data_IF_292759076465
#
_entry.id   IF_292759076465
#
_cell.length_a   1.000
_cell.length_b   1.000
_cell.length_c   1.000
_cell.angle_alpha   90.00
_cell.angle_beta   90.00
_cell.angle_gamma   90.00
#
_symmetry.space_group_name_H-M   'P 1'
#
loop_
_entity.id
_entity.type
_entity.pdbx_description
1 polymer ?
#
# COMPACT_ATOMS: atom_id res chain seq x y z
N UNK A 1 19.30 6.41 -1.82
CA UNK A 1 18.08 7.39 -2.43
C UNK A 1 18.24 8.27 -3.36
N UNK A 2 18.91 9.00 -2.54
CA UNK A 2 19.33 10.64 -3.62
C UNK A 2 19.59 10.13 -5.58
N UNK A 3 20.16 9.09 -5.42
CA UNK A 3 20.55 9.47 -7.09
C UNK A 3 19.41 8.50 -7.58
N UNK A 4 18.27 7.96 -6.97
CA UNK A 4 16.89 7.37 -7.82
C UNK A 4 16.62 8.63 -7.96
N UNK A 5 15.95 9.12 -6.97
CA UNK A 5 15.34 10.34 -6.79
C UNK A 5 15.74 11.48 -8.07
N UNK A 6 16.84 11.87 -8.11
CA UNK A 6 17.74 12.82 -9.13
C UNK A 6 17.19 12.40 -10.38
N UNK A 7 17.79 10.84 -10.47
CA UNK A 7 17.38 10.55 -11.82
C UNK A 7 15.80 10.32 -12.67
N UNK A 8 14.74 10.17 -11.59
CA UNK A 8 13.46 9.93 -11.65
C UNK A 8 13.31 11.75 -11.83
N UNK A 9 13.61 12.45 -11.36
CA UNK A 9 13.34 13.86 -11.54
C UNK A 9 13.52 14.47 -12.63
N UNK A 10 14.70 14.25 -13.23
CA UNK A 10 15.77 14.40 -14.23
C UNK A 10 14.55 13.76 -15.74
N UNK A 11 13.97 12.95 -15.68
CA UNK A 11 13.34 12.21 -16.55
C UNK A 11 14.10 11.01 -17.45
N UNK A 12 14.95 10.47 -16.50
CA UNK A 12 15.80 9.15 -16.99
C UNK A 12 14.95 7.70 -17.11
N UNK A 13 15.00 7.14 -18.31
CA UNK A 13 14.45 6.33 -18.91
C UNK A 13 14.80 4.77 -18.53
N UNK A 14 13.90 3.96 -19.15
CA UNK A 14 14.03 2.51 -18.26
C UNK A 14 15.40 2.01 -18.21
N UNK A 15 16.09 2.05 -19.06
CA UNK A 15 17.70 1.42 -19.07
C UNK A 15 18.47 2.11 -17.64
N UNK A 16 18.32 3.42 -17.52
CA UNK A 16 18.93 4.23 -16.85
C UNK A 16 18.59 4.25 -15.28
N UNK A 17 17.33 3.70 -15.48
CA UNK A 17 16.55 3.70 -13.91
C UNK A 17 17.41 2.16 -13.50
N UNK A 18 17.06 0.94 -14.60
CA UNK A 18 17.58 -0.06 -13.95
C UNK A 18 19.24 -0.36 -14.16
N UNK A 19 19.88 0.47 -14.53
CA UNK A 19 21.35 0.62 -13.69
C UNK A 19 21.48 1.14 -12.27
N UNK A 20 20.76 1.82 -11.68
CA UNK A 20 20.87 2.43 -10.52
C UNK A 20 20.80 1.23 -9.83
N UNK A 21 21.79 0.90 -8.72
CA UNK A 21 21.52 -0.07 -7.53
C UNK A 21 20.86 0.10 -6.62
N UNK A 22 20.22 -0.80 -5.94
CA UNK A 22 19.03 -0.70 -5.21
C UNK A 22 19.73 -0.75 -3.74
N UNK A 23 19.20 0.14 -3.06
CA UNK A 23 19.95 0.41 -1.88
C UNK A 23 20.16 -0.25 -0.83
N UNK A 24 21.08 -1.33 0.10
CA UNK A 24 20.95 -1.91 0.80
C UNK A 24 19.69 -1.26 2.42
N UNK A 25 19.56 -0.05 2.67
CA UNK A 25 18.72 0.22 3.87
C UNK A 25 17.51 1.29 2.91
N UNK A 26 16.76 1.87 3.53
CA UNK A 26 15.79 3.17 2.76
C UNK A 26 15.27 3.40 3.96
N UNK A 27 15.02 4.80 4.39
CA UNK A 27 13.89 5.14 5.09
C UNK A 27 12.29 5.26 4.96
N UNK A 28 11.93 5.01 6.28
CA UNK A 28 10.47 4.54 6.38
C UNK A 28 9.55 5.13 7.32
N UNK A 29 8.42 5.21 7.27
CA UNK A 29 7.70 5.87 8.97
C UNK A 29 7.83 3.92 9.04
N UNK A 30 7.66 3.74 10.50
CA UNK A 30 7.42 2.65 11.06
C UNK A 30 6.86 2.73 12.24
N UNK A 31 6.17 1.14 12.62
CA UNK A 31 6.20 0.99 14.14
C UNK A 31 6.88 -0.31 14.49
N UNK A 32 7.08 -0.56 15.98
CA UNK A 32 7.97 -1.19 16.72
C UNK A 32 7.30 -2.49 17.11
N UNK A 33 7.23 -3.29 16.95
CA UNK A 33 6.87 -4.51 17.28
C UNK A 33 7.25 -4.73 19.18
N UNK A 34 8.30 -4.19 19.81
CA UNK A 34 8.42 -3.80 21.13
C UNK A 34 7.52 -2.63 22.32
N UNK A 35 7.08 -2.04 21.51
CA UNK A 35 6.07 -1.02 21.53
C UNK A 35 4.58 -1.51 21.33
N UNK A 36 4.38 -2.67 21.42
CA UNK A 36 2.96 -3.04 20.51
C UNK A 36 1.98 -2.84 21.60
N UNK A 37 2.31 -2.71 23.05
CA UNK A 37 1.71 -2.63 24.52
C UNK A 37 1.80 -1.30 25.11
N UNK A 38 2.30 -0.28 24.32
CA UNK A 38 2.58 1.31 25.11
C UNK A 38 1.38 1.91 25.47
N UNK A 39 -0.01 1.74 25.00
CA UNK A 39 -1.18 1.92 25.26
C UNK A 39 -2.08 1.34 25.85
N UNK A 40 -1.71 0.10 26.41
CA UNK A 40 -2.21 -0.36 27.66
C UNK A 40 -2.66 0.36 28.43
N UNK A 41 -4.73 0.38 28.69
CA UNK A 41 -5.06 1.91 29.67
C UNK A 41 -5.18 2.67 29.10
N UNK A 42 -4.59 3.08 27.67
CA UNK A 42 -4.93 4.45 27.30
C UNK A 42 -6.40 4.48 26.37
N UNK A 43 -7.40 5.53 26.77
CA UNK A 43 -8.52 5.43 26.29
C UNK A 43 -8.31 5.81 24.53
N UNK A 44 -8.71 4.77 23.60
CA UNK A 44 -7.94 5.51 22.24
C UNK A 44 -8.02 6.61 21.52
N UNK A 45 -8.82 7.63 21.92
CA UNK A 45 -8.77 9.07 21.56
C UNK A 45 -7.69 10.12 22.12
N UNK A 46 -6.94 9.43 23.32
CA UNK A 46 -5.92 9.64 23.94
C UNK A 46 -4.59 9.25 23.54
N UNK A 47 -4.41 8.12 22.30
CA UNK A 47 -3.23 7.50 21.60
C UNK A 47 -3.05 8.47 20.45
N UNK A 48 -1.71 9.20 20.77
CA UNK A 48 -0.72 10.09 19.59
C UNK A 48 0.00 9.34 18.79
N UNK A 49 -1.07 9.12 17.81
CA UNK A 49 0.56 8.25 16.61
C UNK A 49 1.68 8.96 16.59
N UNK A 50 1.88 10.16 16.48
CA UNK A 50 3.67 10.79 17.06
C UNK A 50 4.52 10.01 17.99
N UNK A 51 4.06 8.96 19.07
CA UNK A 51 4.88 9.01 19.89
C UNK A 51 5.16 7.03 19.40
N UNK A 52 4.45 6.45 18.63
CA UNK A 52 4.23 4.83 18.10
C UNK A 52 4.74 5.08 16.81
N UNK A 53 4.58 6.02 15.93
CA UNK A 53 5.76 6.05 14.44
C UNK A 53 7.33 7.12 14.43
N UNK A 54 7.70 5.90 14.11
CA UNK A 54 9.24 6.31 13.83
C UNK A 54 9.76 6.91 12.50
N UNK A 55 10.68 7.29 12.33
CA UNK A 55 10.94 7.67 10.96
C UNK A 55 12.63 7.37 10.92
N UNK A 56 13.10 6.36 10.45
CA UNK A 56 14.65 5.88 10.45
C UNK A 56 14.83 4.69 9.19
N UNK A 57 15.71 4.82 9.03
CA UNK A 57 16.34 3.31 7.80
C UNK A 57 15.84 2.06 8.44
N UNK A 58 15.68 1.26 7.75
CA UNK A 58 15.04 0.04 7.77
C UNK A 58 15.99 -0.50 6.46
N UNK A 59 16.00 -2.17 6.36
CA UNK A 59 16.81 -2.79 5.48
C UNK A 59 15.62 -3.68 4.39
N UNK A 60 16.66 -3.52 3.49
CA UNK A 60 15.61 -3.75 2.23
C UNK A 60 15.53 -5.08 1.95
N UNK A 61 14.44 -5.33 1.69
CA UNK A 61 13.64 -6.74 1.64
C UNK A 61 14.12 -7.38 0.17
N UNK A 62 14.82 -8.72 0.82
CA UNK A 62 14.84 -9.46 -0.79
C UNK A 62 14.00 -9.36 -1.95
N UNK A 63 13.64 -8.95 -3.26
CA UNK A 63 12.67 -9.04 -3.89
C UNK A 63 12.11 -10.71 -4.20
N UNK A 64 10.80 -10.86 -4.22
CA UNK A 64 10.24 -12.01 -4.77
C UNK A 64 10.26 -12.18 -6.47
N UNK A 65 9.85 -13.21 -6.53
CA UNK A 65 9.45 -13.48 -7.92
C UNK A 65 8.66 -12.69 -8.71
N UNK A 66 7.54 -12.49 -8.16
CA UNK A 66 6.03 -11.70 -8.37
C UNK A 66 6.23 -10.65 -7.45
N UNK A 67 7.48 -10.20 -7.17
CA UNK A 67 7.21 -8.71 -6.78
C UNK A 67 8.12 -7.44 -7.40
N UNK A 68 7.83 -6.52 -7.20
CA UNK A 68 8.59 -5.12 -8.05
C UNK A 68 9.00 -4.04 -6.75
N UNK A 69 9.94 -3.40 -6.69
CA UNK A 69 10.72 -2.69 -6.04
C UNK A 69 10.01 -1.00 -7.12
N UNK A 70 9.03 -0.19 -5.97
CA UNK A 70 9.15 1.04 -6.25
C UNK A 70 10.01 1.85 -5.67
N UNK A 71 10.46 3.34 -6.17
CA UNK A 71 10.77 4.50 -6.10
C UNK A 71 9.46 5.12 -5.34
N UNK A 72 9.00 5.28 -3.68
CA UNK A 72 7.93 6.05 -3.61
C UNK A 72 8.31 7.47 -3.92
N UNK A 73 7.64 7.80 -4.32
CA UNK A 73 7.61 9.52 -4.67
C UNK A 73 6.37 10.15 -3.88
N UNK A 74 5.42 9.32 -3.81
CA UNK A 74 3.94 9.82 -2.89
C UNK A 74 3.91 8.89 -2.19
N UNK A 75 3.22 9.06 -1.06
CA UNK A 75 2.31 8.11 -0.42
C UNK A 75 0.60 8.82 0.23
N UNK A 76 -0.25 8.03 1.14
CA UNK A 76 -0.94 8.45 1.90
C UNK A 76 -1.39 8.24 3.02
N UNK A 77 -2.17 8.78 3.96
CA UNK A 77 -2.60 8.67 5.42
C UNK A 77 -3.82 7.86 5.04
N UNK A 78 -3.90 6.87 5.66
CA UNK A 78 -5.63 6.37 5.61
C UNK A 78 -6.12 6.01 7.05
N UNK A 79 -7.17 5.57 7.39
CA UNK A 79 -7.50 5.13 8.89
C UNK A 79 -7.00 3.80 9.43
N UNK A 80 -6.43 2.97 8.09
CA UNK A 80 -5.74 2.08 8.80
C UNK A 80 -4.18 2.01 9.13
N UNK A 81 -3.76 3.28 8.32
CA UNK A 81 -2.45 3.82 8.93
C UNK A 81 -3.03 4.43 10.40
N UNK A 82 -3.69 5.12 11.01
CA UNK A 82 -3.94 5.25 11.76
C UNK A 82 -3.72 4.78 13.29
N UNK A 83 -4.55 3.02 12.19
CA UNK A 83 -5.04 2.37 13.23
C UNK A 83 -3.97 1.22 13.78
N UNK A 84 -2.97 1.38 12.69
CA UNK A 84 -1.47 0.61 13.27
C UNK A 84 -0.80 1.26 14.34
N UNK A 85 -0.96 2.90 13.96
CA UNK A 85 -0.40 3.54 15.14
C UNK A 85 -0.64 3.27 16.14
N UNK A 86 -1.55 2.74 16.73
CA UNK A 86 -2.13 3.01 18.29
C UNK A 86 -2.35 1.34 18.31
N UNK A 87 -2.35 0.68 17.66
CA UNK A 87 -2.16 -0.27 17.77
C UNK A 87 -3.95 -1.03 17.97
N UNK A 88 -4.58 -0.37 17.09
CA UNK A 88 -6.06 -0.82 17.77
C UNK A 88 -6.64 -1.64 16.45
N UNK A 89 -7.70 -2.41 16.07
CA UNK A 89 -8.52 -3.05 17.58
C UNK A 89 -7.51 -4.00 17.90
N UNK A 90 -6.50 -4.72 17.06
CA UNK A 90 -5.61 -5.54 17.50
C UNK A 90 -3.91 -5.20 17.14
N UNK A 91 -2.92 -5.30 17.32
CA UNK A 91 -1.57 -5.13 16.84
C UNK A 91 -1.14 -6.33 15.45
N UNK A 92 -1.12 -5.39 14.54
CA UNK A 92 -0.89 -5.86 13.38
C UNK A 92 0.40 -7.10 12.81
N UNK A 93 1.41 -6.56 14.02
CA UNK A 93 2.52 -8.27 13.82
C UNK A 93 1.86 -9.31 14.05
N UNK A 94 0.87 -9.59 14.38
CA UNK A 94 -0.09 -10.76 14.98
C UNK A 94 -0.30 -11.40 13.46
N UNK A 95 -0.88 -10.96 13.06
CA UNK A 95 -1.59 -11.04 11.17
C UNK A 95 0.02 -11.24 10.62
N UNK A 96 1.26 -10.62 10.40
CA UNK A 96 2.46 -10.58 9.97
C UNK A 96 3.19 -12.33 10.44
N UNK A 97 3.17 -12.29 11.55
CA UNK A 97 3.78 -13.80 12.13
C UNK A 97 2.67 -14.87 11.46
N UNK A 98 1.52 -14.68 11.22
CA UNK A 98 0.45 -15.57 10.40
C UNK A 98 1.15 -15.71 8.77
N UNK A 99 1.16 -14.57 8.43
CA UNK A 99 1.57 -14.99 7.10
C UNK A 99 3.01 -14.96 6.77
N UNK A 100 4.00 -14.69 7.79
CA UNK A 100 5.73 -15.56 7.21
C UNK A 100 5.43 -17.04 7.93
N UNK A 101 4.31 -17.63 8.27
CA UNK A 101 4.39 -19.46 8.04
C UNK A 101 3.77 -19.51 6.67
N UNK A 102 3.29 -18.74 5.85
CA UNK A 102 2.63 -18.94 4.38
C UNK A 102 3.74 -19.78 3.22
N UNK A 103 5.22 -18.78 3.60
CA UNK A 103 5.61 -19.25 2.32
C UNK A 103 7.41 -18.93 2.47
N UNK A 104 8.31 -19.30 1.61
CA UNK A 104 10.00 -18.90 2.23
C UNK A 104 9.78 -17.12 1.87
N UNK A 105 9.08 -16.49 0.83
CA UNK A 105 8.67 -15.08 0.69
C UNK A 105 8.20 -14.64 1.27
N UNK A 106 7.23 -15.04 1.90
CA UNK A 106 6.33 -14.79 3.07
C UNK A 106 7.24 -13.88 4.45
N UNK A 107 7.74 -15.04 4.74
CA UNK A 107 8.92 -14.75 6.42
C UNK A 107 9.78 -13.52 6.42
N UNK A 108 10.10 -12.94 5.39
CA UNK A 108 10.24 -11.13 5.59
C UNK A 108 9.52 -10.39 5.89
N UNK A 109 8.35 -10.22 6.09
CA UNK A 109 7.46 -9.66 6.53
C UNK A 109 7.30 -9.58 8.13
N UNK A 110 7.75 -10.97 8.98
CA UNK A 110 7.95 -11.17 9.98
C UNK A 110 9.24 -10.44 10.42
N UNK A 111 9.01 -8.75 10.85
CA UNK A 111 10.24 -7.84 11.34
C UNK A 111 9.68 -7.61 12.73
N UNK A 112 10.56 -7.37 13.41
CA UNK A 112 10.96 -6.45 14.45
C UNK A 112 9.91 -4.85 14.55
N UNK A 113 10.51 -4.51 12.92
CA UNK A 113 9.13 -3.15 13.01
C UNK A 113 8.23 -3.55 11.72
N UNK A 114 7.53 -2.35 11.78
CA UNK A 114 6.56 -2.50 10.48
C UNK A 114 6.50 -0.94 9.47
N UNK A 115 6.88 -1.24 8.30
CA UNK A 115 7.01 0.06 7.49
C UNK A 115 5.33 0.11 6.95
N UNK A 116 4.73 1.12 7.49
CA UNK A 116 3.08 1.24 7.04
C UNK A 116 2.95 1.99 5.84
N UNK A 117 1.47 2.52 5.27
CA UNK A 117 1.50 2.98 4.32
C UNK A 117 0.45 1.95 3.65
N UNK A 118 -0.76 2.05 2.69
CA UNK A 118 -1.24 1.61 1.49
C UNK A 118 -1.72 1.77 0.65
N UNK A 119 -0.91 3.30 0.28
CA UNK A 119 -0.81 4.05 -0.59
C UNK A 119 0.40 3.88 -1.32
N UNK A 120 0.68 4.26 -2.58
CA UNK A 120 1.71 5.13 -3.09
C UNK A 120 1.65 5.26 -4.55
N UNK A 121 2.11 6.12 -5.19
CA UNK A 121 2.83 6.37 -6.09
C UNK A 121 3.88 6.63 -6.41
N UNK A 122 4.70 6.02 -7.76
CA UNK A 122 5.98 6.17 -8.05
C UNK A 122 6.46 5.61 -9.30
N UNK A 123 7.76 5.52 -9.25
CA UNK A 123 8.56 4.74 -10.44
C UNK A 123 9.17 3.35 -10.05
N UNK A 124 9.17 2.35 -11.18
CA UNK A 124 9.42 0.97 -11.12
C UNK A 124 10.84 0.60 -10.99
N UNK A 125 11.61 0.22 -10.31
CA UNK A 125 13.10 0.18 -10.16
C UNK A 125 13.42 -1.23 -10.65
N UNK A 126 13.21 -2.23 -10.37
CA UNK A 126 13.41 -3.57 -10.58
C UNK A 126 12.10 -4.41 -10.22
N UNK A 127 11.96 -5.46 -11.30
CA UNK A 127 10.82 -6.27 -11.27
C UNK A 127 11.42 -7.96 -10.70
N UNK A 128 10.97 -8.83 -10.34
CA UNK A 128 10.71 -9.99 -10.22
C UNK A 128 11.19 -10.70 -11.11
N UNK A 129 11.74 -12.10 -11.39
CA UNK A 129 11.52 -13.12 -12.61
C UNK A 129 10.40 -13.54 -12.80
N UNK A 130 9.46 -13.32 -12.53
CA UNK A 130 7.77 -13.88 -12.97
C UNK A 130 7.42 -12.64 -13.33
N UNK A 131 7.28 -11.27 -13.15
CA UNK A 131 6.77 -10.00 -13.56
C UNK A 131 7.17 -9.81 -15.26
N UNK A 132 5.81 -9.88 -15.60
CA UNK A 132 5.51 -9.49 -17.03
C UNK A 132 5.31 -8.34 -17.76
N UNK A 133 4.45 -7.43 -17.04
CA UNK A 133 3.89 -6.26 -17.52
C UNK A 133 4.51 -4.88 -16.68
N UNK A 134 5.43 -5.15 -16.08
CA UNK A 134 6.43 -4.16 -16.00
C UNK A 134 7.45 -4.11 -15.97
N UNK A 135 8.11 -3.03 -15.81
CA UNK A 135 10.12 -2.75 -16.38
C UNK A 135 10.35 -1.40 -15.45
N UNK A 136 11.39 -1.14 -15.13
CA UNK A 136 12.03 -0.44 -14.98
C UNK A 136 11.41 1.61 -15.36
N UNK A 137 11.55 2.33 -14.80
CA UNK A 137 11.01 3.24 -15.47
C UNK A 137 9.47 3.57 -15.71
N UNK A 138 8.74 2.63 -15.26
CA UNK A 138 7.15 2.49 -15.71
C UNK A 138 6.48 3.56 -14.10
N UNK A 139 5.64 4.52 -14.37
CA UNK A 139 4.99 5.34 -13.50
C UNK A 139 3.85 4.83 -13.20
N UNK A 140 3.88 4.64 -11.37
CA UNK A 140 2.29 3.59 -11.32
C UNK A 140 2.06 4.02 -10.12
N UNK A 141 1.09 3.52 -9.52
CA UNK A 141 0.13 3.52 -8.88
C UNK A 141 0.06 2.36 -7.69
N UNK A 142 -0.24 2.16 -6.57
CA UNK A 142 -0.13 0.97 -6.26
C UNK A 142 -1.74 1.08 -5.31
N UNK A 143 -2.77 0.17 -5.80
CA UNK A 143 -4.01 -0.65 -4.74
C UNK A 143 -3.35 -1.34 -3.37
N UNK A 144 -4.09 -1.24 -2.48
CA UNK A 144 -3.50 -2.14 -1.31
C UNK A 144 -4.28 -2.97 -1.35
N UNK A 145 -4.57 -4.06 -2.18
CA UNK A 145 -4.74 -5.46 -2.08
C UNK A 145 -3.80 -6.43 -2.73
N UNK A 146 -3.43 -6.86 -1.38
CA UNK A 146 -2.41 -7.75 -1.55
C UNK A 146 -2.72 -9.40 -1.30
N UNK A 147 -2.48 -10.14 -2.63
CA UNK A 147 -2.99 -11.47 -2.90
C UNK A 147 -1.96 -12.43 -3.68
N UNK A 148 -2.18 -13.64 -3.12
CA UNK A 148 -1.06 -14.71 -4.07
C UNK A 148 -2.20 -15.25 -5.13
N UNK A 149 -2.12 -14.81 -6.20
CA UNK A 149 -2.93 -15.34 -7.32
C UNK A 149 -2.93 -17.04 -7.54
N UNK A 150 -2.24 -17.65 -6.69
CA UNK A 150 -2.20 -19.20 -7.09
C UNK A 150 -2.95 -19.23 -6.09
N UNK A 151 -3.77 -19.00 -5.49
CA UNK A 151 -4.97 -19.32 -4.11
C UNK A 151 -6.04 -19.30 -5.25
N UNK A 152 -6.91 -20.64 -5.45
CA UNK A 152 -7.93 -20.73 -6.63
C UNK A 152 -9.25 -19.74 -6.03
N UNK A 153 -9.63 -19.37 -4.56
CA UNK A 153 -10.73 -18.94 -4.14
C UNK A 153 -10.35 -17.43 -4.73
N UNK A 154 -9.30 -17.31 -5.16
CA UNK A 154 -9.00 -15.35 -5.84
C UNK A 154 -9.74 -15.50 -7.03
N UNK A 155 -9.60 -16.28 -7.98
CA UNK A 155 -10.11 -16.50 -9.46
C UNK A 155 -11.58 -16.05 -9.85
N UNK A 156 -12.53 -16.04 -9.26
CA UNK A 156 -14.18 -15.25 -9.23
C UNK A 156 -13.78 -13.76 -8.80
N UNK A 157 -13.10 -13.85 -7.03
CA UNK A 157 -13.07 -12.35 -6.97
C UNK A 157 -12.52 -12.75 -6.26
N UNK A 158 -10.73 -11.51 -6.44
CA UNK A 158 -9.32 -11.48 -5.45
C UNK A 158 -9.64 -10.86 -3.95
N UNK A 159 -10.90 -10.27 -4.05
CA UNK A 159 -11.00 -9.90 -2.73
C UNK A 159 -11.76 -10.92 -1.84
N UNK A 160 -11.77 -12.19 -2.00
CA UNK A 160 -12.88 -13.33 -1.79
C UNK A 160 -11.49 -14.15 -1.45
N UNK A 161 -10.22 -13.93 -2.15
CA UNK A 161 -9.28 -15.05 -1.41
C UNK A 161 -9.27 -14.99 0.04
N UNK A 162 -9.40 -16.67 0.40
CA UNK A 162 -8.55 -17.18 1.51
C UNK A 162 -6.65 -16.33 2.07
N UNK A 163 -6.20 -15.88 1.47
CA UNK A 163 -5.24 -14.89 1.35
C UNK A 163 -5.09 -13.48 1.24
N UNK A 164 -5.95 -13.26 0.92
CA UNK A 164 -6.05 -11.78 0.76
C UNK A 164 -5.53 -10.82 2.07
N UNK A 165 -4.81 -10.04 1.86
CA UNK A 165 -4.03 -9.11 2.90
C UNK A 165 -4.48 -7.62 2.47
N UNK A 166 -4.18 -6.63 3.16
CA UNK A 166 -4.16 -5.40 2.94
C UNK A 166 -2.35 -4.68 3.32
N UNK A 167 -1.81 -4.06 1.93
CA UNK A 167 -0.47 -4.04 1.83
C UNK A 167 -0.13 -2.51 2.66
N UNK A 168 0.94 -2.87 3.54
CA UNK A 168 1.04 -2.38 4.68
C UNK A 168 0.25 -1.79 6.20
N UNK A 169 -0.26 -2.85 6.04
CA UNK A 169 -1.45 -3.07 7.04
C UNK A 169 -1.00 -4.72 7.71
N UNK A 170 -1.53 -5.17 6.97
CA UNK A 170 -1.17 -6.72 7.33
C UNK A 170 -0.19 -7.23 6.27
N UNK A 171 0.86 -6.83 6.22
CA UNK A 171 1.93 -6.64 5.24
C UNK A 171 2.63 -5.57 6.09
N UNK A 172 3.93 -6.25 5.49
CA UNK A 172 5.02 -5.25 5.99
C UNK A 172 5.58 -4.62 4.26
N UNK A 173 6.48 -3.39 4.55
CA UNK A 173 6.80 -2.93 3.23
C UNK A 173 6.15 -1.74 2.62
N UNK A 174 4.99 -1.31 3.67
CA UNK A 174 4.03 -0.22 3.26
C UNK A 174 4.77 1.04 2.15
N UNK A 175 4.26 1.64 1.94
CA UNK A 175 4.25 2.89 1.12
C UNK A 175 4.45 4.35 1.81
N UNK A 176 4.62 4.30 2.93
CA UNK A 176 5.02 5.72 4.07
C UNK A 176 6.56 5.48 4.36
N UNK A 177 7.19 5.40 2.94
CA UNK A 177 8.97 4.72 3.40
C UNK A 177 9.71 5.48 1.63
N UNK A 178 10.69 5.50 1.56
CA UNK A 178 11.13 5.95 -0.10
C UNK A 178 11.48 4.67 -0.96
N UNK A 179 10.97 3.68 -0.63
CA UNK A 179 11.40 2.68 -1.43
C UNK A 179 10.26 1.53 -0.43
N UNK A 180 9.66 0.81 -1.36
CA UNK A 180 8.39 -0.14 -1.45
C UNK A 180 8.56 -1.76 -2.42
N UNK A 181 8.21 -2.63 -1.60
CA UNK A 181 8.26 -3.81 -2.46
C UNK A 181 6.36 -4.46 -2.85
N UNK A 182 6.26 -4.36 -3.66
CA UNK A 182 4.74 -4.81 -3.74
C UNK A 182 4.95 -5.57 -4.82
N UNK A 183 3.35 -6.63 -4.80
CA UNK A 183 3.27 -7.87 -6.14
C UNK A 183 2.82 -7.39 -7.10
N UNK A 184 3.58 -7.60 -7.91
CA UNK A 184 3.06 -6.92 -9.40
C UNK A 184 1.33 -6.96 -9.96
N UNK A 185 1.01 -7.82 -8.85
CA UNK A 185 -1.06 -7.40 -9.14
C UNK A 185 -1.38 -6.56 -8.98
N UNK A 186 -0.04 -5.34 -7.75
CA UNK A 186 -0.51 -4.28 -6.87
C UNK A 186 -0.83 -3.22 -7.58
N UNK A 187 0.11 -3.30 -8.84
CA UNK A 187 0.29 -2.02 -9.80
C UNK A 187 -0.56 -1.80 -10.79
N UNK A 188 -0.88 -0.12 -10.93
CA UNK A 188 -1.55 0.40 -11.81
C UNK A 188 -0.86 1.21 -12.62
N UNK A 189 -1.35 1.90 -13.55
CA UNK A 189 -0.79 2.97 -14.49
C UNK A 189 -0.72 4.04 -13.28
N UNK A 190 0.05 5.28 -13.62
CA UNK A 190 -0.50 6.46 -12.78
C UNK A 190 -0.56 6.99 -13.27
N UNK A 191 -1.86 8.19 -13.52
CA UNK A 191 -2.57 9.05 -14.66
C UNK A 191 -1.40 10.24 -14.56
N UNK A 192 -1.25 10.44 -15.89
CA UNK A 192 -0.35 11.19 -16.37
C UNK A 192 -0.36 12.78 -16.03
N UNK A 193 -1.67 12.64 -15.74
CA UNK A 193 -1.92 14.36 -16.07
C UNK A 193 -2.02 14.91 -14.64
N UNK A 194 -2.12 13.80 -13.10
CA UNK A 194 -1.88 13.87 -11.87
C UNK A 194 -0.43 14.27 -11.33
N UNK A 195 -0.25 15.05 -10.54
CA UNK A 195 0.87 14.91 -9.46
C UNK A 195 1.30 13.39 -8.63
N UNK A 196 2.51 13.63 -7.92
CA UNK A 196 2.84 12.46 -7.69
C UNK A 196 2.08 11.80 -6.69
N UNK A 197 1.96 12.93 -5.64
CA UNK A 197 0.58 13.12 -4.54
C UNK A 197 -0.66 12.96 -5.08
N UNK A 198 -0.97 13.82 -5.74
CA UNK A 198 -2.15 13.68 -6.33
C UNK A 198 -2.78 12.07 -6.47
N UNK A 199 -1.65 11.52 -7.40
CA UNK A 199 -2.09 10.59 -7.86
C UNK A 199 -2.50 9.16 -6.58
N UNK A 200 -1.17 9.55 -5.62
CA UNK A 200 -1.36 8.61 -4.29
C UNK A 200 -2.38 8.38 -3.44
N UNK A 201 -3.12 9.40 -3.36
CA UNK A 201 -4.21 9.69 -2.58
C UNK A 201 -5.14 8.65 -3.13
N UNK A 202 -5.22 8.25 -4.07
CA UNK A 202 -6.40 7.58 -4.86
C UNK A 202 -7.08 5.78 -4.51
N UNK A 203 -5.65 5.50 -4.42
CA UNK A 203 -5.64 3.94 -4.63
C UNK A 203 -7.10 3.09 -3.48
N UNK A 204 -7.00 3.56 -2.16
CA UNK A 204 -7.24 2.29 -1.41
C UNK A 204 -8.87 3.16 -1.29
N UNK A 205 -8.60 4.44 -1.11
CA UNK A 205 -9.98 5.01 -0.74
C UNK A 205 -10.92 5.48 -1.92
N UNK A 206 -10.37 5.31 -3.10
CA UNK A 206 -11.12 5.27 -4.45
C UNK A 206 -12.18 3.94 -4.59
N UNK A 207 -10.91 2.56 -4.60
CA UNK A 207 -11.46 1.77 -5.26
C UNK A 207 -12.13 1.21 -4.49
N UNK A 208 -12.03 1.39 -2.86
CA UNK A 208 -12.78 0.58 -1.66
C UNK A 208 -14.27 1.51 -2.21
N UNK A 209 -14.48 2.98 -2.40
CA UNK A 209 -15.22 3.62 -2.45
C UNK A 209 -16.52 3.20 -4.05
N UNK A 210 -15.66 2.88 -5.17
CA UNK A 210 -15.98 2.18 -6.20
C UNK A 210 -16.48 0.65 -6.02
N UNK A 211 -15.89 -0.05 -5.27
CA UNK A 211 -16.32 -1.74 -5.34
C UNK A 211 -17.70 -1.75 -4.21
N UNK A 212 -17.73 -0.65 -3.43
CA UNK A 212 -18.90 -0.49 -2.89
C UNK A 212 -20.22 0.02 -3.22
N UNK A 213 -19.87 0.68 -4.34
CA UNK A 213 -21.45 2.06 -4.75
C UNK A 213 -21.39 1.32 -6.34
N UNK A 214 -20.08 1.06 -7.13
CA UNK A 214 -20.47 0.64 -8.49
C UNK A 214 -20.52 -0.19 -8.76
N UNK A 215 -19.63 -1.25 -8.43
CA UNK A 215 -18.81 -2.36 -8.71
C UNK A 215 -20.53 -3.59 -8.34
N UNK A 216 -20.53 -4.27 -9.82
CA UNK A 216 -21.60 -5.56 -9.28
C UNK A 216 -21.33 -6.27 -7.72
N UNK A 217 -20.65 -6.05 -7.27
CA UNK A 217 -19.89 -6.83 -6.13
C UNK A 217 -20.41 -5.83 -5.06
N UNK A 218 -20.55 -4.79 -5.09
CA UNK A 218 -21.35 -3.83 -3.75
C UNK A 218 -22.58 -3.45 -4.22
N UNK A 219 -23.31 -2.38 -3.91
CA UNK A 219 -24.82 -2.01 -4.45
C UNK A 219 -24.96 -1.78 -5.55
N UNK A 220 -23.86 -1.69 -6.94
CA UNK A 220 -24.47 -1.35 -8.32
C UNK A 220 -25.18 -0.43 -8.51
N UNK A 221 -25.26 0.67 -7.23
CA UNK A 221 -25.60 2.15 -8.18
C UNK A 221 -26.06 2.42 -9.43
N UNK A 222 -27.22 3.18 -9.76
CA UNK A 222 -28.02 3.65 -11.00
C UNK A 222 -28.38 4.87 -11.01
N UNK A 223 -28.29 4.97 -12.14
CA UNK A 223 -28.47 6.82 -12.37
C UNK A 223 -29.93 6.76 -11.75
N UNK A 224 -29.90 7.73 -10.81
CA UNK A 224 -31.75 8.36 -10.36
C UNK A 224 -31.42 7.27 -8.63
N UNK A 225 -30.36 6.90 -8.20
CA UNK A 225 -30.19 6.68 -7.11
C UNK A 225 -30.10 7.48 -5.72
N UNK A 226 -31.05 7.30 -4.49
CA UNK A 226 -30.82 8.12 -4.06
C UNK A 226 -29.91 7.46 -2.98
N UNK A 227 -28.48 7.94 -2.84
CA UNK A 227 -27.50 7.62 -1.93
C UNK A 227 -26.86 8.42 -0.73
N UNK A 228 -27.64 7.78 0.84
CA UNK A 228 -27.45 8.42 1.98
C UNK A 228 -25.20 8.33 2.52
N UNK A 229 -24.88 9.13 2.10
CA UNK A 229 -23.34 9.37 2.04
C UNK A 229 -22.47 9.73 3.49
N UNK A 230 -22.65 8.87 4.54
CA UNK A 230 -21.78 9.63 5.85
C UNK A 230 -20.37 9.70 5.69
N UNK A 231 -20.23 10.74 6.82
CA UNK A 231 -18.55 11.47 6.46
C UNK A 231 -18.04 11.35 5.04
N UNK A 232 -18.75 12.06 4.24
CA UNK A 232 -18.85 12.72 2.79
C UNK A 232 -17.75 13.63 2.51
N UNK A 233 -16.95 14.13 2.97
CA UNK A 233 -15.82 14.78 3.49
C UNK A 233 -14.40 13.92 3.39
N UNK A 234 -14.48 13.24 4.09
CA UNK A 234 -13.54 11.76 4.26
C UNK A 234 -12.92 11.02 3.12
N UNK A 235 -11.96 10.34 3.14
CA UNK A 235 -11.45 9.08 2.15
C UNK A 235 -12.30 8.91 1.47
N UNK A 236 -12.94 8.07 2.18
CA UNK A 236 -14.10 7.10 1.41
C UNK A 236 -14.94 8.27 0.97
N UNK A 237 -16.07 8.65 2.06
CA UNK A 237 -16.94 9.77 1.64
C UNK A 237 -16.56 10.53 0.29
N UNK A 238 -15.57 11.05 0.01
CA UNK A 238 -15.35 12.49 -0.86
C UNK A 238 -15.48 11.70 -2.42
N UNK A 239 -14.61 10.76 -2.42
CA UNK A 239 -15.11 9.72 -3.67
C UNK A 239 -16.76 8.95 -3.99
N UNK A 240 -17.31 8.36 -2.84
CA UNK A 240 -18.24 8.24 -3.05
C UNK A 240 -19.42 9.26 -3.55
N UNK A 241 -19.29 10.59 -2.90
CA UNK A 241 -19.83 11.44 -3.17
C UNK A 241 -19.89 12.00 -4.71
N UNK A 242 -18.50 11.47 -5.63
CA UNK A 242 -17.98 11.97 -6.61
C UNK A 242 -18.65 10.92 -7.89
N UNK A 243 -18.38 9.35 -7.14
CA UNK A 243 -19.11 8.24 -8.04
C UNK A 243 -21.04 8.63 -8.31
N UNK A 244 -21.15 9.20 -7.04
CA UNK A 244 -22.53 9.32 -6.86
C UNK A 244 -22.78 10.72 -8.26
N UNK A 245 -22.51 11.26 -7.99
CA UNK A 245 -22.31 12.49 -9.15
C UNK A 245 -22.19 12.29 -10.74
N UNK A 246 -21.11 10.99 -10.53
CA UNK A 246 -20.92 10.99 -11.79
C UNK A 246 -21.90 9.71 -12.48
N UNK A 247 -22.85 8.88 -11.81
CA UNK A 247 -23.48 8.13 -12.22
C UNK A 247 -24.88 8.30 -12.17
#
# INVERSE_FOLDING_TARGET
MEKIRDAILAGADGPSIAALGIPATYRAAHVLASEQTMWEGTPSAQKDPRKSIHVGEVATPELAPDEVYIAVMASSINFNTVWSSIFEPVSTFGPMKRLARESEWAKRHDQPYQVIGSDASGVVLKVGTAVRQWKPGDHVTVHCNHVDDQDNTAHNDSMLAANQRIWGYETNFGGLADLSVVKANQLMPKPAHLTWEEAAVNALCNSTSYRMLVSPNGAAMKQGDVVLIWGATGGIGAYATQYVLNG
#
